data_IF_072451906958
#
_entry.id   IF_072451906958
#
_cell.length_a   1.000
_cell.length_b   1.000
_cell.length_c   1.000
_cell.angle_alpha   90.00
_cell.angle_beta   90.00
_cell.angle_gamma   90.00
#
_symmetry.space_group_name_H-M   'P 1'
#
loop_
_entity.id
_entity.type
_entity.pdbx_description
1 polymer ?
#
# COMPACT_ATOMS: atom_id res chain seq x y z
N UNK A 1 -9.05 13.56 11.01
CA UNK A 1 -10.10 12.01 11.43
C UNK A 1 -8.43 10.81 11.37
N UNK A 2 -8.85 9.99 12.25
CA UNK A 2 -8.37 8.46 11.88
C UNK A 2 -8.85 7.77 11.20
N UNK A 3 -8.32 7.05 10.53
CA UNK A 3 -8.19 6.45 9.16
C UNK A 3 -9.39 5.28 9.40
N UNK A 4 -10.46 4.92 8.99
CA UNK A 4 -11.38 3.69 9.10
C UNK A 4 -10.93 2.62 8.45
N UNK A 5 -10.14 1.68 8.81
CA UNK A 5 -9.71 0.42 8.03
C UNK A 5 -10.80 -0.38 7.82
N UNK A 6 -11.23 -0.45 6.90
CA UNK A 6 -12.67 -1.54 6.68
C UNK A 6 -11.99 -3.27 6.49
N UNK A 7 -12.37 -4.28 6.04
CA UNK A 7 -12.18 -5.58 6.11
C UNK A 7 -11.34 -5.40 4.54
N UNK A 8 -11.24 -4.91 3.76
CA UNK A 8 -11.11 -4.74 2.25
C UNK A 8 -9.56 -4.12 2.57
N UNK A 9 -9.26 -3.24 3.60
CA UNK A 9 -8.21 -2.41 4.09
C UNK A 9 -7.43 -3.09 4.75
N UNK A 10 -8.01 -3.80 5.69
CA UNK A 10 -7.24 -4.97 6.39
C UNK A 10 -6.50 -5.86 5.25
N UNK A 11 -7.46 -6.50 4.24
CA UNK A 11 -7.07 -8.00 3.73
C UNK A 11 -5.68 -7.27 2.79
N UNK A 12 -6.04 -6.40 2.16
CA UNK A 12 -4.86 -5.33 1.29
C UNK A 12 -3.78 -5.17 2.04
N UNK A 13 -3.72 -4.97 3.05
CA UNK A 13 -2.22 -4.48 4.08
C UNK A 13 -1.74 -6.12 4.46
N UNK A 14 -2.93 -7.08 4.82
CA UNK A 14 -2.09 -8.74 4.64
C UNK A 14 -1.83 -9.11 3.73
N UNK A 15 -2.06 -8.64 2.65
CA UNK A 15 -1.41 -9.31 1.53
C UNK A 15 -0.40 -8.87 0.82
N UNK A 16 -0.10 -7.61 1.54
CA UNK A 16 1.20 -6.29 0.51
C UNK A 16 2.45 -6.02 1.83
N UNK A 17 2.06 -6.02 2.99
CA UNK A 17 3.11 -5.51 3.65
C UNK A 17 3.84 -6.71 4.22
N UNK A 18 4.84 -6.33 4.53
CA UNK A 18 6.02 -7.32 4.69
C UNK A 18 5.84 -6.27 6.27
N UNK A 19 5.67 -7.67 7.54
CA UNK A 19 5.32 -7.75 8.65
C UNK A 19 6.21 -7.94 9.57
N UNK A 20 7.05 -9.24 8.91
CA UNK A 20 8.31 -9.57 9.53
C UNK A 20 9.76 -8.42 9.50
N UNK A 21 10.22 -7.64 10.59
CA UNK A 21 11.52 -7.34 10.31
C UNK A 21 12.98 -7.82 9.85
N UNK A 22 12.72 -9.42 10.24
CA UNK A 22 13.95 -10.30 10.50
C UNK A 22 13.66 -11.61 9.24
N UNK A 23 12.75 -11.16 8.12
CA UNK A 23 12.62 -11.42 6.52
C UNK A 23 12.56 -12.76 7.06
N UNK A 24 11.90 -13.95 7.49
CA UNK A 24 10.89 -15.48 7.67
C UNK A 24 9.58 -15.47 7.81
N UNK A 25 9.31 -14.58 6.53
CA UNK A 25 7.96 -14.57 6.25
C UNK A 25 8.05 -16.13 5.06
N UNK A 26 7.11 -16.99 5.89
CA UNK A 26 7.01 -18.35 4.70
C UNK A 26 6.67 -18.50 3.78
N UNK A 27 5.85 -17.39 2.92
CA UNK A 27 5.92 -16.60 1.43
C UNK A 27 5.86 -15.44 1.54
N UNK A 28 6.56 -14.54 0.39
CA UNK A 28 6.55 -13.16 0.16
C UNK A 28 5.56 -12.82 -0.14
N UNK A 29 4.82 -11.23 0.90
CA UNK A 29 3.36 -10.58 0.17
C UNK A 29 3.72 -10.46 -1.02
N UNK A 30 2.34 -9.99 -1.55
CA UNK A 30 2.53 -9.62 -2.89
C UNK A 30 2.76 -8.17 -3.23
N UNK A 31 3.47 -8.35 -4.42
CA UNK A 31 4.02 -6.74 -5.13
C UNK A 31 3.14 -5.79 -5.65
N UNK A 32 2.66 -4.83 -6.18
CA UNK A 32 2.08 -4.13 -6.37
C UNK A 32 1.18 -4.53 -7.89
N UNK A 33 2.32 -5.24 -8.96
CA UNK A 33 1.54 -5.99 -9.98
C UNK A 33 0.75 -7.18 -9.51
N UNK A 34 1.62 -7.73 -8.93
CA UNK A 34 0.66 -9.17 -8.15
C UNK A 34 -0.78 -8.63 -7.52
N UNK A 35 -0.60 -7.98 -6.70
CA UNK A 35 -1.63 -7.42 -6.09
C UNK A 35 -2.72 -6.70 -7.29
N UNK A 36 -2.41 -5.82 -7.94
CA UNK A 36 -3.66 -5.74 -8.85
C UNK A 36 -4.44 -6.74 -9.74
N UNK A 37 -3.57 -7.70 -10.10
CA UNK A 37 -3.87 -8.53 -10.83
C UNK A 37 -4.86 -9.28 -9.67
N UNK A 38 -4.64 -9.54 -8.90
CA UNK A 38 -5.75 -9.93 -7.68
C UNK A 38 -6.98 -9.21 -7.57
N UNK A 39 -6.60 -8.29 -7.48
CA UNK A 39 -7.78 -6.88 -7.55
C UNK A 39 -8.79 -7.40 -9.00
N UNK A 40 -7.94 -7.54 -10.01
CA UNK A 40 -8.87 -8.18 -10.98
C UNK A 40 -9.61 -9.26 -11.02
N UNK A 41 -9.39 -10.63 -10.21
CA UNK A 41 -9.60 -11.66 -10.03
C UNK A 41 -10.62 -11.09 -9.23
N UNK A 42 -10.58 -10.50 -8.03
CA UNK A 42 -11.67 -10.34 -7.24
C UNK A 42 -12.55 -9.65 -7.49
N UNK A 43 -12.33 -8.66 -8.01
CA UNK A 43 -13.41 -7.64 -9.04
C UNK A 43 -14.38 -8.80 -10.10
N UNK A 44 -13.86 -9.81 -11.27
CA UNK A 44 -14.29 -10.32 -12.16
C UNK A 44 -15.40 -11.36 -11.22
N UNK A 45 -15.26 -12.24 -9.76
CA UNK A 45 -15.40 -13.07 -9.37
C UNK A 45 -16.57 -12.49 -8.15
N UNK A 46 -16.76 -10.86 -8.37
CA UNK A 46 -17.71 -10.06 -7.61
C UNK A 46 -17.26 -9.93 -5.69
N UNK A 47 -16.11 -10.16 -5.48
CA UNK A 47 -15.78 -10.51 -4.00
C UNK A 47 -14.93 -9.25 -3.58
N UNK A 48 -15.20 -8.53 -3.14
CA UNK A 48 -14.67 -8.05 -1.72
C UNK A 48 -13.69 -8.71 -0.93
N UNK A 49 -11.81 -7.92 -1.14
CA UNK A 49 -10.95 -8.90 -0.54
C UNK A 49 -11.06 -9.36 0.48
N UNK A 50 -11.60 -8.49 1.62
CA UNK A 50 -12.06 -8.54 2.95
C UNK A 50 -12.52 -9.93 3.22
N UNK A 51 -13.70 -10.52 2.14
CA UNK A 51 -14.54 -11.72 2.31
C UNK A 51 -13.31 -13.18 2.11
N UNK A 52 -12.08 -12.81 1.63
CA UNK A 52 -11.17 -13.73 1.50
C UNK A 52 -10.49 -14.16 2.71
N UNK A 53 -10.59 -13.32 4.21
CA UNK A 53 -9.69 -13.22 4.87
C UNK A 53 -10.56 -14.71 5.52
N UNK A 54 -10.15 -15.43 6.00
CA UNK A 54 -10.58 -17.03 7.17
C UNK A 54 -10.85 -17.96 5.81
N UNK A 55 -11.16 -17.59 4.42
CA UNK A 55 -11.49 -18.31 3.58
C UNK A 55 -10.37 -19.79 3.40
N UNK A 56 -10.81 -21.02 3.33
CA UNK A 56 -10.08 -21.93 2.99
C UNK A 56 -9.26 -22.02 1.44
N UNK A 57 -8.16 -22.78 1.37
CA UNK A 57 -7.74 -22.72 -0.08
C UNK A 57 -8.72 -23.21 -0.95
N UNK A 58 -9.47 -24.29 -0.47
CA UNK A 58 -10.60 -24.77 -2.03
C UNK A 58 -11.53 -24.06 -2.03
N UNK A 59 -12.00 -22.59 -1.33
CA UNK A 59 -12.59 -21.44 -0.96
C UNK A 59 -12.01 -20.46 -2.29
N UNK A 60 -11.25 -20.38 -2.24
CA UNK A 60 -10.22 -19.32 -2.75
C UNK A 60 -10.08 -19.62 -4.42
N UNK A 61 -9.58 -20.69 -3.99
CA UNK A 61 -9.39 -21.25 -5.62
C UNK A 61 -10.45 -21.92 -6.88
N UNK A 62 -11.69 -21.92 -6.12
CA UNK A 62 -12.84 -21.81 -6.72
C UNK A 62 -13.54 -20.13 -7.08
N UNK A 63 -13.31 -18.96 -5.79
CA UNK A 63 -13.91 -18.22 -5.70
C UNK A 63 -12.86 -17.30 -7.33
N UNK A 64 -11.60 -17.48 -7.16
CA UNK A 64 -10.98 -16.32 -7.70
C UNK A 64 -9.94 -17.66 -8.96
N UNK A 65 -10.73 -18.32 -9.27
CA UNK A 65 -10.07 -19.56 -10.06
C UNK A 65 -8.95 -19.23 -10.95
N UNK A 66 -7.75 -19.16 -9.52
CA UNK A 66 -6.25 -19.65 -9.29
C UNK A 66 -5.78 -21.41 -8.82
N UNK A 67 -4.57 -21.35 -8.90
CA UNK A 67 -3.51 -22.59 -8.47
C UNK A 67 -3.55 -22.82 -7.74
N UNK A 68 -3.67 -23.60 -7.15
CA UNK A 68 -3.22 -24.37 -5.34
C UNK A 68 -2.20 -23.47 -4.85
N UNK A 69 -0.92 -23.46 -5.36
CA UNK A 69 0.29 -22.42 -5.18
C UNK A 69 -0.41 -20.88 -4.53
N UNK A 70 -0.99 -20.34 -5.39
CA UNK A 70 -1.30 -18.79 -5.43
C UNK A 70 -2.63 -18.93 -4.45
N UNK A 71 -3.56 -20.02 -4.37
CA UNK A 71 -4.28 -20.20 -2.81
C UNK A 71 -3.87 -20.23 -1.67
N UNK A 72 -2.43 -21.29 -1.87
CA UNK A 72 -1.91 -21.65 -0.40
C UNK A 72 -1.39 -20.05 0.06
N UNK A 73 -0.89 -19.91 -0.64
CA UNK A 73 0.10 -18.32 -0.54
C UNK A 73 -0.89 -17.10 -0.10
N UNK A 74 -2.16 -16.87 -0.92
CA UNK A 74 -2.78 -16.21 -0.53
C UNK A 74 -3.78 -16.73 0.65
N UNK A 75 -3.82 -17.43 1.82
CA UNK A 75 -4.30 -18.16 2.86
C UNK A 75 -3.07 -17.87 4.08
N UNK A 76 -1.88 -18.19 3.76
CA UNK A 76 -0.88 -18.26 4.69
C UNK A 76 -0.66 -16.37 4.54
N UNK A 77 -0.52 -15.52 3.79
CA UNK A 77 -0.44 -13.88 4.12
C UNK A 77 -1.68 -13.33 4.55
N UNK A 78 -2.92 -13.80 4.54
CA UNK A 78 -4.33 -13.54 5.11
C UNK A 78 -4.44 -13.95 6.79
N UNK A 79 -3.39 -14.99 7.04
CA UNK A 79 -3.27 -15.68 8.25
C UNK A 79 -3.13 -14.50 9.14
N UNK A 80 -2.06 -13.41 8.60
CA UNK A 80 -1.17 -12.64 9.41
C UNK A 80 -1.98 -11.50 10.42
N UNK A 81 -2.89 -11.61 10.69
CA UNK A 81 -3.67 -10.81 11.37
C UNK A 81 -3.15 -10.03 12.50
N UNK A 82 -2.67 -11.21 13.76
CA UNK A 82 -2.05 -10.72 15.07
C UNK A 82 -0.58 -9.55 14.33
N UNK A 83 0.21 -10.17 13.79
CA UNK A 83 1.70 -9.31 13.45
C UNK A 83 0.93 -7.93 12.52
N UNK A 84 -0.05 -7.89 11.91
CA UNK A 84 -0.43 -6.57 11.38
C UNK A 84 -1.39 -5.76 12.46
N UNK A 85 -1.91 -6.16 13.14
CA UNK A 85 -2.48 -5.33 14.31
C UNK A 85 -1.18 -4.77 15.38
N UNK A 86 -0.46 -5.51 15.74
CA UNK A 86 0.54 -4.95 16.35
C UNK A 86 1.69 -3.77 15.98
N UNK A 87 1.71 -3.94 14.49
CA UNK A 87 2.19 -2.95 13.18
C UNK A 87 1.09 -1.53 13.17
N UNK A 88 -0.19 -1.80 12.96
CA UNK A 88 -0.79 -0.88 12.56
C UNK A 88 -0.86 0.13 14.44
N UNK A 89 -0.83 -0.52 15.47
CA UNK A 89 -0.71 -0.18 16.66
C UNK A 89 0.70 0.78 16.89
N UNK A 90 2.11 0.39 16.63
CA UNK A 90 3.64 0.50 16.30
C UNK A 90 3.16 2.03 15.39
N UNK A 91 2.69 2.12 14.73
CA UNK A 91 2.84 2.87 13.87
C UNK A 91 2.13 4.31 14.42
N UNK A 92 0.50 3.96 14.78
CA UNK A 92 -0.13 5.04 15.11
C UNK A 92 0.32 5.60 16.46
N UNK A 93 1.30 5.12 17.24
CA UNK A 93 1.77 5.79 18.41
C UNK A 93 3.00 6.52 17.56
N UNK A 94 3.55 6.40 16.39
CA UNK A 94 4.29 7.01 15.89
C UNK A 94 3.64 8.11 15.41
N UNK A 95 2.93 8.37 14.99
CA UNK A 95 1.67 9.36 14.30
C UNK A 95 1.98 8.97 12.84
N UNK A 96 2.11 7.99 12.57
CA UNK A 96 2.01 7.22 10.85
C UNK A 96 0.95 6.84 10.78
N UNK A 97 0.30 7.07 9.76
CA UNK A 97 -1.12 6.41 9.07
C UNK A 97 -0.65 5.56 8.02
N UNK A 98 -1.29 4.02 7.77
CA UNK A 98 -1.71 3.28 6.70
C UNK A 98 -2.35 3.87 5.72
N UNK A 99 -2.50 3.79 4.61
CA UNK A 99 -3.54 3.98 3.48
C UNK A 99 -3.88 3.11 2.25
N UNK A 100 -4.59 1.93 2.57
CA UNK A 100 -5.02 1.31 1.67
C UNK A 100 -5.52 1.64 0.32
N UNK A 101 -5.09 0.87 -0.58
CA UNK A 101 -6.31 1.29 -2.19
C UNK A 101 -7.05 1.55 -2.25
N UNK A 102 -7.87 0.66 -1.31
CA UNK A 102 -9.44 0.94 -1.49
C UNK A 102 -10.15 2.15 -0.91
N UNK A 103 -9.09 2.13 0.71
CA UNK A 103 -9.57 3.81 1.16
C UNK A 103 -9.91 4.59 0.53
N UNK A 104 -10.44 5.50 0.83
CA UNK A 104 -11.60 6.98 0.41
C UNK A 104 -10.38 8.15 0.28
N UNK A 105 -9.46 8.10 1.16
CA UNK A 105 -8.63 8.46 1.77
C UNK A 105 -7.52 8.31 0.40
N UNK A 106 -7.02 7.57 0.38
CA UNK A 106 -6.09 7.24 -1.09
C UNK A 106 -6.12 7.95 -2.19
N UNK A 107 -5.26 8.72 -2.29
CA UNK A 107 -4.73 9.78 -3.34
C UNK A 107 -4.86 9.27 -5.03
N UNK A 108 -6.17 10.01 -5.32
CA UNK A 108 -6.66 9.54 -6.90
C UNK A 108 -5.67 9.85 -7.85
N UNK A 109 -5.02 10.62 -7.59
CA UNK A 109 -3.71 11.30 -9.12
C UNK A 109 -2.61 9.82 -8.85
N UNK A 110 -2.41 9.18 -7.82
CA UNK A 110 -1.71 8.61 -7.50
C UNK A 110 -2.32 6.80 -8.70
N UNK A 111 -3.59 6.71 -8.10
CA UNK A 111 -4.27 5.51 -9.47
C UNK A 111 -4.12 6.08 -10.30
N UNK A 112 -3.97 7.47 -10.72
CA UNK A 112 -4.18 7.53 -12.47
C UNK A 112 -2.67 7.96 -12.62
N UNK A 113 -1.80 7.90 -12.42
CA UNK A 113 -0.39 8.22 -12.61
C UNK A 113 0.46 6.65 -12.72
N UNK A 114 -0.23 5.60 -12.15
CA UNK A 114 0.35 4.47 -11.87
C UNK A 114 -0.47 3.07 -11.91
N UNK A 115 -1.47 3.22 -12.99
CA UNK A 115 -2.83 2.13 -12.59
C UNK A 115 -2.48 0.94 -12.26
N UNK A 116 -1.12 0.29 -13.04
CA UNK A 116 -1.17 -1.33 -12.52
C UNK A 116 -0.27 -1.27 -11.75
N UNK A 117 0.58 -0.50 -10.91
CA UNK A 117 1.92 -0.44 -10.12
C UNK A 117 1.31 0.49 -8.85
N UNK A 118 0.36 1.18 -8.89
CA UNK A 118 0.00 1.84 -7.79
C UNK A 118 0.90 1.10 -6.30
N UNK A 119 0.89 1.79 -5.17
CA UNK A 119 1.58 0.84 -4.21
C UNK A 119 -0.18 0.60 -3.15
N UNK A 120 0.00 -0.55 -3.19
CA UNK A 120 -1.53 -0.80 -2.52
C UNK A 120 -1.49 -0.38 -1.04
N UNK A 121 -0.54 0.26 -0.53
CA UNK A 121 -0.76 0.67 1.05
C UNK A 121 0.17 1.98 0.69
N UNK A 122 -0.06 3.64 1.38
CA UNK A 122 0.71 4.31 1.28
C UNK A 122 1.13 4.64 3.07
N UNK A 123 2.21 4.60 3.27
CA UNK A 123 2.32 5.34 4.88
C UNK A 123 2.65 6.70 4.58
N UNK A 124 2.03 7.46 5.61
CA UNK A 124 1.65 8.91 5.52
C UNK A 124 2.18 9.01 6.72
N UNK A 125 2.48 10.34 7.15
CA UNK A 125 2.82 10.99 8.25
C UNK A 125 2.56 12.49 8.26
N UNK A 126 1.57 13.14 8.91
CA UNK A 126 0.93 14.74 8.45
C UNK A 126 -0.06 14.44 7.88
N UNK A 127 -0.53 15.41 7.01
CA UNK A 127 -1.41 15.74 6.30
C UNK A 127 -1.91 15.87 4.78
N UNK A 128 -2.22 14.05 4.60
CA UNK A 128 -2.23 13.46 3.26
C UNK A 128 -3.11 14.28 2.31
N UNK A 129 -4.16 15.29 2.66
CA UNK A 129 -4.53 16.19 1.55
C UNK A 129 -3.60 16.69 0.73
N UNK A 130 -2.45 17.25 1.68
CA UNK A 130 -1.52 17.58 0.44
C UNK A 130 -0.87 17.16 -0.69
N UNK A 131 -1.07 15.84 -0.38
CA UNK A 131 -1.41 15.10 -2.13
C UNK A 131 -1.92 15.45 -3.49
N UNK A 132 -3.37 15.74 -2.79
CA UNK A 132 -4.27 16.36 -3.76
C UNK A 132 -4.16 17.75 -4.28
N UNK A 133 -2.84 18.47 -3.83
CA UNK A 133 -2.64 19.81 -4.17
C UNK A 133 -1.94 19.55 -5.21
N UNK A 134 -1.83 20.88 -6.16
CA UNK A 134 -0.57 20.91 -7.32
C UNK A 134 1.25 21.14 -6.11
N UNK A 135 1.90 20.09 -6.99
CA UNK A 135 3.40 20.22 -6.30
C UNK A 135 4.29 19.70 -7.92
N UNK A 136 5.22 20.55 -7.17
CA UNK A 136 6.73 20.35 -8.00
C UNK A 136 7.95 19.54 -7.24
N UNK A 137 8.34 18.53 -8.38
CA UNK A 137 9.30 17.28 -7.89
C UNK A 137 10.53 18.18 -7.90
N UNK A 138 11.22 18.85 -7.16
CA UNK A 138 12.51 19.26 -7.31
C UNK A 138 13.51 17.65 -7.12
N UNK A 139 14.41 17.30 -7.73
CA UNK A 139 15.24 16.06 -8.16
C UNK A 139 16.68 16.38 -8.07
N UNK A 140 17.56 15.92 -7.39
CA UNK A 140 19.41 15.96 -7.88
C UNK A 140 19.90 14.79 -7.73
N UNK A 141 21.19 15.18 -8.19
CA UNK A 141 22.04 13.94 -8.01
C UNK A 141 22.29 13.62 -6.32
N UNK A 142 22.42 12.41 -5.97
CA UNK A 142 22.73 12.09 -4.26
C UNK A 142 24.77 12.12 -4.19
N UNK A 143 24.81 12.53 -3.08
CA UNK A 143 26.25 12.72 -2.74
C UNK A 143 27.48 13.64 -3.10
N UNK A 144 26.58 14.88 -4.21
CA UNK A 144 26.78 15.32 -4.92
C UNK A 144 26.71 16.80 -3.53
N UNK A 145 28.02 17.85 -3.15
CA UNK A 145 27.44 18.96 -2.70
C UNK A 145 26.78 20.06 -3.67
N UNK A 146 25.73 20.72 -3.30
CA UNK A 146 24.53 21.36 -4.22
C UNK A 146 25.40 22.47 -3.60
N UNK A 147 26.38 23.43 -4.78
CA UNK A 147 26.73 24.54 -4.82
C UNK A 147 25.76 25.94 -4.09
N UNK A 148 26.32 26.80 -3.13
CA UNK A 148 25.36 27.81 -2.47
C UNK A 148 24.55 28.28 -3.97
N UNK A 149 24.96 28.88 -4.39
CA UNK A 149 24.40 29.76 -5.52
C UNK A 149 22.94 28.72 -6.36
N UNK A 150 23.20 27.62 -6.73
CA UNK A 150 22.19 26.47 -6.54
C UNK A 150 20.73 26.34 -6.03
N UNK A 151 21.54 26.41 -4.35
CA UNK A 151 21.06 26.21 -3.33
C UNK A 151 19.86 27.27 -3.25
N UNK A 152 20.25 28.45 -3.41
CA UNK A 152 19.53 29.79 -3.41
C UNK A 152 18.57 30.06 -4.50
N UNK A 153 19.48 29.64 -5.73
CA UNK A 153 18.02 29.38 -7.04
C UNK A 153 16.86 28.79 -6.58
N UNK A 154 16.59 27.66 -6.28
CA UNK A 154 16.07 26.91 -5.71
C UNK A 154 14.81 27.38 -4.81
N UNK A 155 15.51 28.03 -3.92
CA UNK A 155 14.61 29.23 -3.03
C UNK A 155 13.93 30.10 -3.85
N UNK A 156 14.39 31.23 -4.45
CA UNK A 156 13.97 31.78 -4.99
C UNK A 156 12.88 31.25 -6.17
N UNK A 157 13.10 30.35 -6.43
CA UNK A 157 12.01 29.24 -7.83
C UNK A 157 10.78 29.16 -6.66
N UNK A 158 11.06 28.24 -5.73
CA UNK A 158 10.11 28.07 -4.48
C UNK A 158 9.24 29.04 -4.24
N UNK A 159 9.66 30.07 -3.72
CA UNK A 159 8.68 31.20 -3.77
C UNK A 159 7.96 32.13 -5.01
N UNK A 160 8.20 31.62 -5.57
CA UNK A 160 7.84 32.43 -6.94
C UNK A 160 6.53 31.32 -7.90
N UNK A 161 6.86 30.37 -7.29
CA UNK A 161 5.81 29.31 -7.72
C UNK A 161 4.43 28.86 -6.55
#
# INVERSE_FOLDING_TARGET
>A
MPILHRDDSFATMLLTCALSPDREELVHPLCATEFHELRLLAARAGAPLGQLIGMDMSGVMRLLEVDEMTAYRLCILLGRILPLSYMLESLAEKGVDMVAYCDAEYPAHVKRALPDSAPPVIYSCGDLSLLEQKAVAIVGVSGVKLAQSLRQSIRDFTRTA
#
